data_IF_058112863545
#
_entry.id   IF_058112863545
#
_cell.length_a   1.000
_cell.length_b   1.000
_cell.length_c   1.000
_cell.angle_alpha   90.00
_cell.angle_beta   90.00
_cell.angle_gamma   90.00
#
_symmetry.space_group_name_H-M   'P 1'
#
loop_
_entity.id
_entity.type
_entity.pdbx_description
1 polymer ?
#
# COMPACT_ATOMS: atom_id res chain seq x y z
N UNK A 1 12.09 2.72 2.68
CA UNK A 1 10.76 2.11 3.43
C UNK A 1 11.79 1.24 4.79
N UNK A 2 11.80 1.56 5.76
CA UNK A 2 12.10 1.20 7.30
C UNK A 2 12.64 -0.12 7.38
N UNK A 3 11.32 -1.21 7.27
CA UNK A 3 10.86 -2.25 7.33
C UNK A 3 11.41 -3.03 6.21
N UNK A 4 12.12 -2.66 5.23
CA UNK A 4 13.11 -3.44 4.04
C UNK A 4 14.22 -4.19 4.95
N UNK A 5 14.50 -5.42 4.61
CA UNK A 5 15.82 -6.09 5.63
C UNK A 5 17.00 -5.05 5.07
N UNK A 6 17.00 -4.41 3.91
CA UNK A 6 18.52 -3.88 3.14
C UNK A 6 18.73 -2.55 4.22
N UNK A 7 17.67 -2.10 4.68
CA UNK A 7 17.37 -0.48 5.71
C UNK A 7 17.65 -1.19 6.81
N UNK A 8 17.22 -2.01 7.23
CA UNK A 8 17.09 -2.50 9.25
C UNK A 8 18.47 -3.19 9.09
N UNK A 9 19.25 -3.82 8.26
CA UNK A 9 20.57 -4.08 8.78
C UNK A 9 21.81 -2.52 8.71
N UNK A 10 21.39 -1.85 8.16
CA UNK A 10 22.52 -0.27 8.58
C UNK A 10 21.61 -0.05 9.47
N UNK A 11 21.25 -0.32 10.65
CA UNK A 11 20.92 0.64 11.74
C UNK A 11 21.86 -0.40 12.90
N UNK A 12 22.95 0.40 13.13
CA UNK A 12 24.66 0.20 14.09
C UNK A 12 23.83 -0.11 15.13
N UNK A 13 22.85 1.40 15.69
CA UNK A 13 23.10 1.71 17.16
C UNK A 13 21.58 1.34 17.51
N UNK A 14 21.90 0.13 18.65
CA UNK A 14 20.85 -0.47 19.46
C UNK A 14 19.61 0.82 19.98
N UNK A 15 20.39 1.99 20.45
CA UNK A 15 19.40 2.72 21.00
C UNK A 15 18.53 3.77 19.60
N UNK A 16 19.04 3.99 18.79
CA UNK A 16 18.54 4.75 17.13
C UNK A 16 17.40 3.47 16.96
N UNK A 17 17.84 2.15 17.00
CA UNK A 17 16.85 1.20 16.70
C UNK A 17 15.50 0.86 17.38
N UNK A 18 15.68 1.35 19.00
CA UNK A 18 14.52 1.42 19.67
C UNK A 18 13.65 2.54 19.59
N UNK A 19 14.49 4.10 19.29
CA UNK A 19 13.39 5.15 19.11
C UNK A 19 12.60 4.73 17.64
N UNK A 20 13.07 4.27 17.09
CA UNK A 20 13.15 4.02 15.10
C UNK A 20 11.43 3.05 15.49
N UNK A 21 12.01 2.59 16.38
CA UNK A 21 10.44 1.12 16.73
C UNK A 21 9.65 2.17 17.30
N UNK A 22 9.64 2.37 18.45
CA UNK A 22 8.48 3.76 19.32
C UNK A 22 7.93 4.32 17.86
N UNK A 23 8.88 5.28 17.16
CA UNK A 23 8.11 6.21 16.32
C UNK A 23 7.58 5.47 15.32
N UNK A 24 7.80 4.32 14.87
CA UNK A 24 6.83 3.51 13.66
C UNK A 24 5.94 2.63 14.03
N UNK A 25 5.55 2.09 15.45
CA UNK A 25 4.76 1.87 16.47
C UNK A 25 3.53 3.07 16.62
N UNK A 26 4.41 4.27 17.19
CA UNK A 26 3.17 5.44 17.08
C UNK A 26 2.43 5.34 15.85
N UNK A 27 2.99 5.83 14.65
CA UNK A 27 2.97 5.80 13.04
C UNK A 27 1.85 4.66 13.21
N UNK A 28 2.10 3.40 12.97
CA UNK A 28 1.20 2.33 12.40
C UNK A 28 0.10 2.60 13.35
N UNK A 29 -0.23 2.80 14.58
CA UNK A 29 -1.45 2.31 15.81
C UNK A 29 -2.25 4.07 15.76
N UNK A 30 -1.25 5.43 14.80
CA UNK A 30 -2.14 5.98 14.38
C UNK A 30 -3.01 5.96 13.27
N UNK A 31 -3.15 5.08 12.49
CA UNK A 31 -3.57 4.60 11.25
C UNK A 31 -4.73 3.94 11.49
N UNK A 32 -6.00 4.41 11.10
CA UNK A 32 -7.49 3.59 11.31
C UNK A 32 -7.60 2.48 10.92
N UNK A 33 -6.75 2.12 10.08
CA UNK A 33 -6.90 0.03 9.99
C UNK A 33 -6.04 -0.70 11.08
N UNK A 34 -5.22 -0.45 11.88
CA UNK A 34 -4.40 -0.82 12.93
C UNK A 34 -4.73 -0.04 14.71
N UNK A 35 -5.57 0.57 14.44
CA UNK A 35 -5.85 1.17 15.61
C UNK A 35 -6.58 -0.17 17.04
N UNK A 36 -6.87 -1.11 16.39
CA UNK A 36 -7.86 -1.95 17.39
C UNK A 36 -6.81 -3.24 17.50
N UNK A 37 -5.18 -3.08 17.26
CA UNK A 37 -4.31 -3.71 17.85
C UNK A 37 -3.51 -2.81 19.41
N UNK A 38 -3.50 -3.53 20.16
CA UNK A 38 -2.57 -2.98 21.44
C UNK A 38 -1.34 -2.82 20.42
N UNK A 39 -0.55 -1.37 21.17
CA UNK A 39 0.22 -1.00 20.95
C UNK A 39 1.86 -1.94 21.35
N UNK A 40 1.71 -2.23 22.47
CA UNK A 40 2.73 -3.57 22.39
C UNK A 40 3.32 -4.59 21.58
N UNK A 41 1.71 -4.94 21.38
CA UNK A 41 1.71 -6.14 19.78
C UNK A 41 2.68 -5.83 18.88
N UNK A 42 2.21 -4.85 18.24
CA UNK A 42 2.96 -3.86 16.94
C UNK A 42 4.69 -3.90 17.39
N UNK A 43 4.72 -3.52 18.56
CA UNK A 43 6.02 -3.40 19.14
C UNK A 43 7.01 -4.88 19.46
N UNK A 44 6.39 -5.69 19.79
CA UNK A 44 7.10 -6.93 20.02
C UNK A 44 7.14 -7.85 18.53
N UNK A 45 6.35 -7.65 17.28
CA UNK A 45 6.14 -8.09 16.13
C UNK A 45 7.47 -7.29 15.47
N UNK A 46 7.86 -5.92 15.58
CA UNK A 46 8.71 -5.32 15.00
C UNK A 46 10.06 -5.67 15.91
N UNK A 47 9.97 -5.74 16.75
CA UNK A 47 11.23 -6.27 17.47
C UNK A 47 11.98 -7.56 16.99
N UNK A 48 10.88 -8.58 16.69
CA UNK A 48 11.07 -9.69 16.61
C UNK A 48 11.99 -9.66 15.40
N UNK A 49 10.74 -9.41 14.25
CA UNK A 49 11.20 -8.77 12.97
C UNK A 49 12.86 -7.81 12.97
N UNK A 50 13.28 -7.04 13.18
CA UNK A 50 14.68 -6.42 13.91
C UNK A 50 15.19 -7.60 13.78
N UNK A 51 15.26 -8.31 15.03
CA UNK A 51 16.30 -9.51 15.52
C UNK A 51 16.81 -10.37 14.56
N UNK A 52 15.68 -10.67 14.01
CA UNK A 52 15.14 -11.76 12.85
C UNK A 52 16.32 -11.41 11.97
N UNK A 53 16.21 -10.38 10.93
CA UNK A 53 17.12 -9.88 10.50
C UNK A 53 18.46 -9.12 10.47
N UNK A 54 18.62 -9.05 11.68
CA UNK A 54 19.88 -9.01 12.78
C UNK A 54 20.86 -10.25 12.38
N UNK A 55 20.16 -11.18 12.96
CA UNK A 55 20.69 -12.23 12.89
C UNK A 55 20.85 -13.00 11.54
N UNK A 56 20.26 -12.68 10.13
CA UNK A 56 20.36 -13.38 9.42
C UNK A 56 21.70 -12.94 8.48
N UNK A 57 22.40 -11.44 9.21
CA UNK A 57 23.21 -10.86 8.71
C UNK A 57 24.62 -11.19 9.18
N UNK A 58 24.37 -11.76 10.34
CA UNK A 58 25.17 -12.57 11.21
C UNK A 58 25.64 -13.42 10.18
N UNK A 59 24.88 -14.67 10.14
CA UNK A 59 24.50 -15.66 9.74
C UNK A 59 25.38 -15.88 8.12
N UNK A 60 25.41 -14.32 7.26
CA UNK A 60 26.12 -14.24 6.37
C UNK A 60 25.41 -14.68 4.60
N UNK A 61 23.73 -14.51 5.10
CA UNK A 61 22.60 -15.10 4.19
C UNK A 61 21.87 -13.85 3.61
N UNK A 62 21.60 -13.99 2.48
CA UNK A 62 20.92 -12.70 1.48
C UNK A 62 20.16 -11.79 1.86
N UNK A 63 20.35 -10.60 1.90
CA UNK A 63 19.51 -9.47 2.37
C UNK A 63 18.61 -9.33 1.70
N UNK A 64 17.68 -9.08 1.39
CA UNK A 64 16.63 -8.89 0.61
C UNK A 64 16.60 -7.44 0.82
N UNK A 65 16.21 -6.75 -0.75
CA UNK A 65 16.78 -5.42 -1.15
C UNK A 65 15.46 -5.12 -1.42
N UNK A 66 14.33 -5.39 -2.10
CA UNK A 66 12.66 -5.42 -2.07
C UNK A 66 11.62 -6.10 -1.34
N UNK A 67 10.73 -4.98 -1.12
CA UNK A 67 9.71 -5.79 -0.66
C UNK A 67 8.87 -6.95 -0.90
N UNK A 68 9.32 -6.88 -1.89
CA UNK A 68 8.50 -8.62 -2.83
C UNK A 68 9.17 -9.68 -2.26
N UNK A 69 10.47 -9.47 -2.04
CA UNK A 69 11.27 -10.46 -1.52
C UNK A 69 10.77 -10.32 -0.16
N UNK A 70 10.80 -9.32 0.70
CA UNK A 70 10.52 -9.43 1.99
C UNK A 70 9.24 -9.91 2.40
N UNK A 71 8.48 -9.98 1.42
CA UNK A 71 6.86 -10.62 1.37
C UNK A 71 6.57 -12.33 1.60
N UNK A 72 7.75 -12.48 0.31
CA UNK A 72 7.30 -13.84 0.08
C UNK A 72 7.86 -15.16 1.70
N UNK A 73 9.30 -14.01 2.59
CA UNK A 73 9.22 -15.05 3.31
C UNK A 73 9.03 -14.30 4.85
N UNK A 74 7.94 -13.77 4.15
CA UNK A 74 7.01 -13.11 5.71
C UNK A 74 5.88 -13.57 5.90
N UNK A 75 5.83 -14.85 7.15
CA UNK A 75 5.16 -15.70 7.93
C UNK A 75 4.03 -14.63 8.06
N UNK A 76 2.59 -15.30 7.71
CA UNK A 76 1.04 -14.55 8.38
C UNK A 76 0.80 -14.84 9.76
N UNK A 77 1.38 -16.11 10.26
CA UNK A 77 1.20 -16.70 11.35
C UNK A 77 2.09 -15.62 12.73
N UNK A 78 3.29 -15.25 12.22
CA UNK A 78 4.59 -14.70 13.42
C UNK A 78 4.53 -13.22 13.08
N UNK A 79 4.04 -12.77 11.62
CA UNK A 79 4.29 -11.25 11.42
C UNK A 79 2.75 -10.42 10.82
N UNK A 80 1.65 -11.21 11.45
CA UNK A 80 0.41 -9.87 10.75
C UNK A 80 0.28 -9.12 10.31
N UNK A 81 0.77 -7.89 11.15
CA UNK A 81 0.87 -6.45 10.87
C UNK A 81 2.02 -6.42 9.65
N UNK A 82 3.02 -6.42 10.23
CA UNK A 82 3.73 -6.40 8.95
C UNK A 82 3.79 -6.81 7.58
N UNK A 83 3.28 -8.14 7.54
CA UNK A 83 2.98 -8.22 6.22
C UNK A 83 1.82 -7.77 5.63
N UNK A 84 0.58 -7.43 6.55
CA UNK A 84 -0.44 -6.13 6.15
C UNK A 84 0.16 -5.60 5.10
N UNK A 85 1.29 -4.18 6.37
CA UNK A 85 1.85 -3.19 5.49
C UNK A 85 2.31 -3.44 4.64
N UNK A 86 2.85 -4.73 3.99
CA UNK A 86 3.79 -5.41 3.20
C UNK A 86 2.79 -5.23 2.09
N UNK A 87 1.73 -5.95 2.03
CA UNK A 87 0.91 -6.22 1.10
C UNK A 87 -0.29 -4.44 0.41
N UNK A 88 -0.07 -3.92 1.73
CA UNK A 88 -0.49 -2.64 1.46
C UNK A 88 0.22 -1.63 0.49
N UNK A 89 1.63 -1.79 0.68
CA UNK A 89 2.61 -1.27 0.25
C UNK A 89 2.59 -2.22 -0.98
N UNK A 90 2.29 -3.10 -1.73
CA UNK A 90 2.32 -3.73 -2.70
C UNK A 90 1.41 -3.23 -3.62
N UNK A 91 0.05 -3.43 -3.14
CA UNK A 91 -1.30 -2.86 -3.82
C UNK A 91 -1.31 -1.17 -4.27
N UNK A 92 -0.90 -0.39 -2.80
CA UNK A 92 -0.37 1.08 -3.55
C UNK A 92 0.22 1.46 -4.74
N UNK A 93 -0.33 2.01 -5.31
CA UNK A 93 0.06 2.49 -6.97
C UNK A 93 1.11 2.88 -6.81
N UNK A 94 2.21 2.36 -6.69
CA UNK A 94 3.99 2.94 -6.22
C UNK A 94 4.13 3.27 -7.96
N UNK A 95 3.31 2.27 -8.90
CA UNK A 95 4.14 3.16 -10.53
C UNK A 95 2.90 4.01 -10.82
N UNK A 96 3.65 4.80 -11.53
CA UNK A 96 2.88 6.32 -11.83
C UNK A 96 2.20 5.38 -13.23
N UNK A 97 2.09 4.38 -13.21
CA UNK A 97 1.30 3.86 -14.55
C UNK A 97 0.00 4.01 -14.53
N UNK A 98 -0.21 3.91 -13.21
CA UNK A 98 -1.63 3.66 -13.05
C UNK A 98 -2.69 5.00 -13.09
N UNK A 99 -1.84 5.96 -12.57
CA UNK A 99 -2.61 7.31 -12.91
C UNK A 99 -2.16 8.01 -14.16
N UNK A 100 -0.96 7.47 -14.79
CA UNK A 100 -0.89 7.69 -16.60
C UNK A 100 -2.23 6.71 -17.50
N UNK A 101 -1.92 5.88 -16.66
CA UNK A 101 -3.23 4.96 -17.67
C UNK A 101 -4.94 5.56 -17.41
N UNK A 102 -4.94 6.58 -16.50
CA UNK A 102 -6.26 7.33 -15.69
C UNK A 102 -6.00 8.58 -16.39
N UNK A 103 -4.91 9.28 -16.64
CA UNK A 103 -5.10 10.29 -17.04
C UNK A 103 -4.98 10.31 -18.64
N UNK A 104 -4.50 9.38 -19.07
CA UNK A 104 -4.74 8.66 -20.89
C UNK A 104 -5.90 8.76 -21.23
N UNK A 105 -6.81 7.91 -20.61
CA UNK A 105 -8.00 7.60 -20.04
C UNK A 105 -9.02 9.24 -20.77
N UNK A 106 -8.56 9.93 -19.25
CA UNK A 106 -9.28 10.94 -19.28
C UNK A 106 -8.85 11.73 -20.55
N UNK A 107 -7.64 11.66 -20.75
CA UNK A 107 -7.39 12.91 -22.07
C UNK A 107 -8.19 12.47 -22.94
N UNK A 108 -8.86 10.83 -23.98
CA UNK A 108 -9.58 10.29 -24.31
C UNK A 108 -11.08 11.05 -24.68
N UNK A 109 -11.21 10.70 -22.83
CA UNK A 109 -12.95 11.16 -22.72
C UNK A 109 -13.57 12.75 -23.05
N UNK A 110 -11.77 13.70 -22.68
CA UNK A 110 -11.68 14.92 -23.02
C UNK A 110 -10.96 15.37 -23.93
N UNK A 111 -11.80 15.23 -25.21
CA UNK A 111 -11.29 15.35 -26.14
C UNK A 111 -11.58 17.02 -26.48
N UNK A 112 -10.95 17.62 -27.10
CA UNK A 112 -10.64 19.17 -27.53
C UNK A 112 -11.56 19.86 -27.95
N UNK A 113 -12.86 19.46 -28.74
CA UNK A 113 -13.93 19.80 -28.87
C UNK A 113 -15.19 19.47 -27.59
N UNK A 114 -14.77 18.76 -26.33
CA UNK A 114 -15.54 18.46 -25.78
C UNK A 114 -15.28 19.05 -24.23
N UNK A 115 -14.24 20.21 -24.36
CA UNK A 115 -13.90 20.52 -23.54
C UNK A 115 -14.77 21.90 -22.34
N UNK A 116 -15.82 22.06 -22.62
CA UNK A 116 -17.17 22.34 -21.76
C UNK A 116 -18.03 21.65 -20.83
N UNK A 117 -17.54 20.21 -20.76
CA UNK A 117 -18.54 19.62 -20.48
C UNK A 117 -18.09 19.77 -18.25
N UNK A 118 -19.01 20.02 -17.60
CA UNK A 118 -19.08 19.99 -16.11
C UNK A 118 -18.64 18.36 -15.90
N UNK A 119 -17.87 19.01 -14.47
CA UNK A 119 -16.54 17.97 -13.63
C UNK A 119 -17.72 16.31 -13.15
N UNK A 120 -18.52 16.90 -12.87
CA UNK A 120 -19.83 15.53 -12.60
C UNK A 120 -20.15 14.87 -13.56
N UNK A 121 -20.52 15.21 -14.93
CA UNK A 121 -20.70 14.39 -15.97
C UNK A 121 -19.49 13.91 -16.55
N UNK A 122 -18.20 14.40 -16.38
CA UNK A 122 -16.84 13.77 -16.96
C UNK A 122 -16.47 12.53 -15.59
N UNK A 123 -16.56 12.76 -14.62
CA UNK A 123 -16.23 11.77 -14.10
C UNK A 123 -17.02 10.32 -13.97
N UNK A 124 -18.42 10.72 -14.09
CA UNK A 124 -19.29 10.05 -14.53
C UNK A 124 -18.96 9.17 -15.94
N UNK A 125 -18.96 9.38 -17.00
CA UNK A 125 -18.03 9.00 -18.16
C UNK A 125 -16.75 8.27 -18.21
N UNK A 126 -15.85 8.85 -16.83
CA UNK A 126 -14.39 8.35 -16.66
C UNK A 126 -14.49 7.24 -16.14
N UNK A 127 -15.20 7.12 -14.89
CA UNK A 127 -16.06 5.97 -14.40
C UNK A 127 -16.65 4.48 -15.56
N UNK A 128 -17.42 4.92 -16.00
CA UNK A 128 -18.03 3.81 -17.37
C UNK A 128 -17.17 3.54 -18.17
N UNK A 129 -15.89 4.23 -18.47
CA UNK A 129 -14.86 3.99 -19.04
C UNK A 129 -13.74 3.10 -18.57
N UNK A 130 -13.53 3.22 -17.28
CA UNK A 130 -12.83 2.43 -16.95
C UNK A 130 -13.29 1.29 -16.42
N UNK A 131 -14.44 1.31 -15.81
CA UNK A 131 -14.72 -0.21 -15.03
C UNK A 131 -15.92 -0.54 -16.22
N UNK A 132 -15.69 -1.01 -17.33
CA UNK A 132 -16.79 -1.39 -18.66
C UNK A 132 -16.89 -2.87 -18.58
N UNK A 133 -16.31 -3.59 -17.70
CA UNK A 133 -16.64 -4.94 -17.12
C UNK A 133 -18.06 -4.80 -16.25
N UNK A 134 -18.19 -3.83 -15.89
CA UNK A 134 -19.81 -3.61 -15.00
C UNK A 134 -20.50 -3.35 -16.05
N UNK A 135 -21.75 -4.50 -15.94
CA UNK A 135 -22.76 -4.54 -16.38
C UNK A 135 -23.51 -3.31 -15.62
N UNK A 136 -24.17 -2.66 -16.57
CA UNK A 136 -25.25 -1.57 -15.95
C UNK A 136 -26.54 -1.53 -16.64
N UNK A 137 -27.74 -2.15 -15.75
CA UNK A 137 -28.84 -2.20 -16.22
C UNK A 137 -29.61 -0.94 -16.42
N UNK A 138 -29.79 -1.16 -18.18
CA UNK A 138 -30.52 0.27 -18.97
C UNK A 138 -31.70 0.33 -18.51
N UNK A 139 -32.60 -1.01 -18.13
CA UNK A 139 -33.96 -1.01 -17.98
C UNK A 139 -34.27 -0.08 -16.39
N UNK A 140 -33.32 -0.45 -15.55
CA UNK A 140 -33.81 0.37 -14.65
C UNK A 140 -33.29 1.97 -14.46
N UNK A 141 -32.04 2.25 -15.46
CA UNK A 141 -31.60 3.48 -15.81
C UNK A 141 -33.24 4.12 -16.31
N UNK A 142 -33.45 3.28 -17.37
CA UNK A 142 -34.66 4.36 -18.22
C UNK A 142 -35.64 4.47 -16.81
N UNK A 143 -36.38 3.76 -16.48
CA UNK A 143 -36.78 3.82 -15.46
C UNK A 143 -36.84 4.98 -14.29
N UNK A 144 -36.05 5.25 -13.84
CA UNK A 144 -35.78 6.27 -12.93
C UNK A 144 -35.43 7.97 -13.38
N UNK A 145 -35.34 7.59 -14.81
CA UNK A 145 -35.07 9.05 -15.78
C UNK A 145 -36.62 9.11 -16.33
N UNK A 146 -37.33 8.26 -16.36
CA UNK A 146 -39.23 8.81 -17.20
C UNK A 146 -39.94 9.29 -16.19
#
# INVERSE_FOLDING_TARGET
MQLVPSNIVQVKDDKALKAAIENMSAIINEQTLFKHLPMDTIQSELNIWYSMWCRHKLEGKDIHKNVLESLSECDKTVFPTIQTIFAIICTLPISVASAERSFSTLKRVKTWLRSRMGNNRLSGLVLLHVHRDIKVNTDAIIERFA
#
